data_IF_179852135477
#
_entry.id   IF_179852135477
#
_cell.length_a   1.000
_cell.length_b   1.000
_cell.length_c   1.000
_cell.angle_alpha   90.00
_cell.angle_beta   90.00
_cell.angle_gamma   90.00
#
_symmetry.space_group_name_H-M   'P 1'
#
loop_
_entity.id
_entity.type
_entity.pdbx_description
1 polymer ?
#
# COMPACT_ATOMS: atom_id res chain seq x y z
N UNK A 1 -5.87 25.64 -21.46
CA UNK A 1 -6.98 25.04 -20.34
C UNK A 1 -5.31 24.19 -19.50
N UNK A 2 -4.75 23.95 -18.15
CA UNK A 2 -3.84 23.45 -18.32
C UNK A 2 -4.11 21.72 -18.24
N UNK A 3 -3.29 20.83 -18.35
CA UNK A 3 -3.90 19.70 -18.17
C UNK A 3 -3.52 19.16 -16.79
N UNK A 4 -4.67 18.54 -16.24
CA UNK A 4 -4.51 18.13 -14.34
C UNK A 4 -4.10 16.68 -14.22
N UNK A 5 -5.02 15.96 -15.37
CA UNK A 5 -5.42 14.58 -15.29
C UNK A 5 -4.73 13.83 -16.69
N UNK A 6 -4.47 12.45 -16.22
CA UNK A 6 -3.54 11.72 -17.17
C UNK A 6 -3.72 10.28 -17.13
N UNK A 7 -4.38 9.81 -18.02
CA UNK A 7 -4.73 8.41 -18.23
C UNK A 7 -2.92 7.74 -18.07
N UNK A 8 -2.94 6.20 -17.38
CA UNK A 8 -1.58 5.66 -17.84
C UNK A 8 -1.12 5.47 -19.00
N UNK A 9 -1.54 5.60 -20.19
CA UNK A 9 -1.39 5.37 -21.35
C UNK A 9 -0.68 6.85 -21.90
N UNK A 10 -0.89 7.73 -21.41
CA UNK A 10 -0.35 9.43 -21.62
C UNK A 10 0.75 9.44 -20.79
N UNK A 11 1.17 9.33 -20.34
CA UNK A 11 2.36 9.12 -18.97
C UNK A 11 3.69 8.58 -19.46
N UNK A 12 4.51 8.19 -18.47
CA UNK A 12 5.91 7.58 -18.39
C UNK A 12 7.17 8.08 -17.31
N UNK A 13 8.11 7.11 -17.40
CA UNK A 13 8.82 7.11 -16.37
C UNK A 13 9.36 8.37 -16.16
N UNK A 14 9.44 9.43 -17.06
CA UNK A 14 10.38 10.66 -16.76
C UNK A 14 9.29 11.82 -16.63
N UNK A 15 7.85 11.28 -16.32
CA UNK A 15 6.96 12.51 -15.50
C UNK A 15 6.99 12.39 -14.47
N UNK A 16 7.62 11.53 -13.59
CA UNK A 16 8.04 12.02 -12.26
C UNK A 16 7.58 12.85 -11.38
N UNK A 17 8.00 13.89 -11.68
CA UNK A 17 7.60 15.35 -11.11
C UNK A 17 6.26 15.77 -10.99
N UNK A 18 5.22 15.09 -12.06
CA UNK A 18 4.12 15.40 -12.30
C UNK A 18 3.23 14.53 -12.11
N UNK A 19 3.74 13.58 -12.61
CA UNK A 19 2.49 12.06 -12.03
C UNK A 19 3.12 11.14 -10.44
N UNK A 20 3.82 12.16 -10.25
CA UNK A 20 4.85 11.20 -8.47
C UNK A 20 5.31 9.91 -9.61
N UNK A 21 6.00 9.25 -8.00
CA UNK A 21 6.64 7.80 -8.60
C UNK A 21 6.13 6.48 -9.00
N UNK A 22 4.81 6.67 -8.07
CA UNK A 22 3.52 5.77 -8.36
C UNK A 22 2.93 6.00 -10.01
N UNK A 23 2.98 6.85 -9.94
CA UNK A 23 1.86 7.51 -11.49
C UNK A 23 2.62 7.18 -12.98
N UNK A 24 3.82 7.51 -12.56
CA UNK A 24 4.66 7.22 -13.39
C UNK A 24 5.01 5.90 -13.47
N UNK A 25 5.42 5.21 -12.97
CA UNK A 25 5.41 3.82 -13.00
C UNK A 25 4.40 3.09 -13.48
N UNK A 26 3.18 3.62 -12.89
CA UNK A 26 1.66 2.85 -13.30
C UNK A 26 1.63 3.13 -15.23
N UNK A 27 2.33 4.17 -15.91
CA UNK A 27 2.28 4.75 -16.87
C UNK A 27 2.92 4.18 -17.61
N UNK A 28 4.35 3.81 -16.98
CA UNK A 28 5.49 3.24 -18.40
C UNK A 28 5.59 1.86 -18.34
N UNK A 29 4.81 1.06 -16.95
CA UNK A 29 4.16 -0.33 -17.34
C UNK A 29 3.34 -0.47 -18.23
N UNK A 30 2.47 0.19 -17.99
CA UNK A 30 1.01 0.45 -19.30
C UNK A 30 1.51 0.56 -20.63
N UNK A 31 2.88 1.15 -20.66
CA UNK A 31 3.70 1.63 -22.14
C UNK A 31 4.59 0.58 -22.45
N UNK A 32 5.02 -0.72 -21.77
CA UNK A 32 5.37 -1.84 -21.54
C UNK A 32 4.50 -3.03 -21.87
N UNK A 33 3.23 -2.73 -22.40
CA UNK A 33 1.72 -3.56 -22.38
C UNK A 33 2.39 -4.70 -21.40
N UNK A 34 2.76 -4.31 -20.37
CA UNK A 34 2.22 -5.05 -18.90
C UNK A 34 1.24 -5.23 -18.52
N UNK A 35 0.09 -5.92 -17.78
CA UNK A 35 -0.95 -6.50 -17.38
C UNK A 35 -1.08 -5.56 -16.63
N UNK A 36 -1.58 -4.03 -16.82
CA UNK A 36 -1.47 -2.92 -15.55
C UNK A 36 -3.40 -2.73 -15.85
N UNK A 37 -4.39 -2.99 -14.23
CA UNK A 37 -5.82 -1.92 -14.74
C UNK A 37 -5.71 -1.00 -14.83
N UNK A 38 -6.48 -0.46 -15.80
CA UNK A 38 -6.77 0.97 -16.25
C UNK A 38 -7.08 1.68 -15.37
N UNK A 39 -6.03 3.22 -15.39
CA UNK A 39 -6.48 3.90 -14.68
C UNK A 39 -5.93 5.09 -15.23
N UNK A 40 -5.94 6.37 -14.65
CA UNK A 40 -5.16 7.97 -14.62
C UNK A 40 -4.95 8.78 -13.27
N UNK A 41 -3.61 9.29 -13.63
CA UNK A 41 -3.20 10.02 -12.72
C UNK A 41 -3.56 11.51 -12.52
N UNK A 42 -4.39 11.91 -11.36
CA UNK A 42 -4.12 13.60 -11.06
C UNK A 42 -2.51 13.89 -10.52
N UNK A 43 -2.39 15.06 -11.33
CA UNK A 43 -1.28 15.65 -11.19
C UNK A 43 -0.73 15.96 -9.77
N UNK A 44 0.68 15.99 -9.17
CA UNK A 44 1.08 16.74 -8.39
C UNK A 44 0.40 18.41 -7.71
N UNK A 45 0.93 18.87 -9.74
CA UNK A 45 0.51 20.35 -9.69
C UNK A 45 -1.26 20.90 -9.51
N UNK A 46 -1.50 19.25 -9.39
CA UNK A 46 -3.44 19.64 -8.81
C UNK A 46 -3.34 19.89 -7.51
N UNK A 47 -2.47 18.76 -6.66
CA UNK A 47 -2.68 19.08 -5.24
C UNK A 47 -1.57 20.52 -4.68
N UNK A 48 -1.01 21.23 -5.81
CA UNK A 48 -0.28 22.35 -5.17
C UNK A 48 -1.66 23.20 -5.31
N UNK A 49 -2.11 23.07 -6.67
CA UNK A 49 -3.64 23.90 -6.70
C UNK A 49 -4.77 24.25 -5.82
N UNK A 50 -5.01 22.58 -5.24
CA UNK A 50 -5.73 22.08 -3.92
C UNK A 50 -5.20 22.86 -3.03
N UNK A 51 -4.30 23.52 -2.78
CA UNK A 51 -3.80 24.14 -1.12
C UNK A 51 -3.64 25.69 -1.50
N UNK A 52 -3.24 26.26 -2.82
CA UNK A 52 -3.32 27.55 -3.58
C UNK A 52 -4.88 28.00 -3.11
N UNK A 53 -5.75 27.02 -3.93
CA UNK A 53 -7.63 27.41 -4.07
C UNK A 53 -7.92 27.43 -2.32
N UNK A 54 -6.90 27.14 -1.21
CA UNK A 54 -7.70 27.39 0.13
C UNK A 54 -8.27 25.72 0.12
N UNK A 55 -7.69 24.75 0.07
CA UNK A 55 -7.77 23.55 0.20
C UNK A 55 -9.21 23.11 -0.90
N UNK A 56 -9.69 23.42 -1.52
CA UNK A 56 -10.91 23.36 -2.68
C UNK A 56 -10.22 22.73 -3.49
N UNK A 57 -11.05 21.80 -4.49
CA UNK A 57 -10.43 21.36 -5.68
C UNK A 57 -12.01 22.43 -6.66
N UNK A 58 -10.60 23.05 -7.44
CA UNK A 58 -11.76 23.63 -8.61
C UNK A 58 -12.64 23.06 -9.63
N UNK A 59 -13.63 23.81 -10.08
CA UNK A 59 -14.05 23.20 -11.38
C UNK A 59 -13.23 22.65 -12.72
N UNK A 60 -12.01 23.43 -12.72
CA UNK A 60 -11.33 22.76 -13.55
C UNK A 60 -10.52 21.21 -13.74
N UNK A 61 -10.02 21.37 -12.56
CA UNK A 61 -9.93 19.76 -11.66
C UNK A 61 -10.89 19.10 -11.89
N UNK A 62 -11.82 19.29 -11.13
CA UNK A 62 -13.29 18.11 -11.22
C UNK A 62 -13.42 18.36 -12.60
N UNK A 63 -13.75 18.94 -13.52
CA UNK A 63 -14.00 18.26 -15.14
C UNK A 63 -13.42 17.39 -15.31
N UNK A 64 -12.24 17.95 -15.68
CA UNK A 64 -11.29 16.80 -15.78
C UNK A 64 -11.25 15.25 -15.17
N UNK A 65 -11.35 15.05 -14.05
CA UNK A 65 -11.51 13.95 -13.42
C UNK A 65 -12.88 13.11 -13.83
N UNK A 66 -14.01 14.12 -13.81
CA UNK A 66 -15.12 13.19 -14.37
C UNK A 66 -15.28 13.30 -16.29
N UNK A 67 -14.37 13.83 -17.02
CA UNK A 67 -14.17 13.49 -17.96
C UNK A 67 -12.75 12.18 -18.41
N UNK A 68 -12.08 12.03 -17.39
CA UNK A 68 -11.08 10.91 -17.23
C UNK A 68 -11.80 9.54 -17.17
N UNK A 69 -12.82 9.53 -15.82
CA UNK A 69 -13.84 8.30 -15.37
C UNK A 69 -14.34 8.38 -16.43
N UNK A 70 -14.86 8.60 -17.13
CA UNK A 70 -15.85 8.65 -18.72
C UNK A 70 -15.16 7.56 -19.62
N UNK A 71 -13.68 8.52 -19.82
CA UNK A 71 -12.48 7.69 -20.40
C UNK A 71 -12.63 6.06 -19.62
N UNK A 72 -12.49 6.22 -18.44
CA UNK A 72 -12.31 4.59 -18.40
C UNK A 72 -13.41 3.78 -18.06
N UNK A 73 -14.63 4.33 -17.96
CA UNK A 73 -15.52 3.59 -18.16
C UNK A 73 -15.63 2.87 -19.68
N UNK A 74 -15.15 3.68 -20.93
CA UNK A 74 -15.36 3.43 -22.30
C UNK A 74 -14.31 2.04 -22.67
N UNK A 75 -12.92 2.31 -22.18
CA UNK A 75 -11.86 1.53 -22.25
C UNK A 75 -11.94 0.07 -21.19
N UNK A 76 -12.25 0.22 -19.96
CA UNK A 76 -12.89 -0.96 -19.12
C UNK A 76 -14.32 -1.19 -19.46
N UNK A 77 -15.23 -0.88 -20.60
CA UNK A 77 -16.74 -1.42 -20.50
C UNK A 77 -17.46 -1.53 -19.07
N UNK A 78 -17.33 -1.23 -18.16
CA UNK A 78 -17.65 -0.68 -16.98
C UNK A 78 -18.43 0.28 -16.95
N UNK A 79 -19.06 0.91 -15.92
CA UNK A 79 -19.72 2.05 -15.43
C UNK A 79 -19.93 2.21 -14.07
N UNK A 80 -19.31 3.28 -13.67
CA UNK A 80 -19.11 3.73 -12.43
C UNK A 80 -20.74 4.64 -11.28
N UNK A 81 -20.89 3.40 -10.68
CA UNK A 81 -22.04 3.64 -9.71
C UNK A 81 -23.52 2.44 -10.70
N UNK A 82 -23.08 2.01 -11.95
CA UNK A 82 -23.80 1.14 -12.44
C UNK A 82 -24.62 -0.36 -11.33
N UNK A 83 -25.64 -0.28 -12.41
CA UNK A 83 -26.61 -1.33 -11.45
C UNK A 83 -26.87 -2.75 -12.47
N UNK A 84 -25.84 -2.75 -13.10
CA UNK A 84 -25.97 -4.15 -14.19
C UNK A 84 -24.06 -4.30 -14.48
N UNK A 85 -23.13 -3.31 -14.47
CA UNK A 85 -21.96 -3.88 -14.61
C UNK A 85 -20.88 -2.52 -14.17
N UNK A 86 -20.97 -2.53 -12.70
CA UNK A 86 -20.09 -1.69 -11.76
C UNK A 86 -18.83 -1.62 -12.12
N UNK A 87 -18.26 -0.18 -12.16
CA UNK A 87 -16.86 -0.09 -12.10
C UNK A 87 -16.39 0.56 -10.78
N UNK A 88 -15.86 -0.14 -10.18
CA UNK A 88 -15.30 0.14 -9.19
C UNK A 88 -13.62 0.36 -8.98
N UNK A 89 -13.17 0.86 -8.27
CA UNK A 89 -11.82 1.87 -8.15
C UNK A 89 -10.82 1.84 -6.94
N UNK A 90 -9.93 1.87 -6.77
CA UNK A 90 -8.49 2.22 -6.03
C UNK A 90 -8.32 3.23 -6.16
N UNK A 91 -7.78 4.36 -5.06
CA UNK A 91 -7.23 6.01 -5.05
C UNK A 91 -6.41 5.64 -3.96
N UNK A 92 -4.95 6.12 -5.02
CA UNK A 92 -4.13 5.78 -3.88
C UNK A 92 -2.91 6.92 -4.65
N UNK A 93 -2.85 7.37 -3.62
CA UNK A 93 -1.12 8.30 -3.19
C UNK A 93 -0.54 8.07 -3.85
N UNK A 94 0.57 9.24 -4.32
CA UNK A 94 1.90 8.78 -4.96
C UNK A 94 2.42 10.30 -5.26
N UNK A 95 3.55 10.44 -4.63
CA UNK A 95 4.41 11.93 -4.28
C UNK A 95 5.73 11.41 -5.21
N UNK A 96 6.36 12.68 -5.40
CA UNK A 96 8.04 11.92 -6.17
C UNK A 96 8.65 11.41 -5.47
N UNK A 97 8.68 11.83 -4.23
CA UNK A 97 9.38 10.74 -3.25
C UNK A 97 8.64 9.62 -2.90
N UNK A 98 9.43 8.11 -2.45
CA UNK A 98 8.52 7.14 -2.06
C UNK A 98 8.77 7.18 -0.45
N UNK A 99 7.06 7.13 -0.21
CA UNK A 99 6.73 7.53 0.94
C UNK A 99 6.18 6.11 1.78
N UNK A 100 6.72 5.51 2.22
CA UNK A 100 6.36 3.62 2.25
C UNK A 100 5.65 3.82 3.40
N UNK A 101 4.28 3.18 4.20
CA UNK A 101 3.20 3.51 5.38
C UNK A 101 3.13 4.66 5.49
N UNK A 102 3.21 5.84 4.67
CA UNK A 102 2.79 7.11 5.29
C UNK A 102 1.21 7.61 4.49
N UNK A 103 1.15 6.84 3.40
CA UNK A 103 0.09 7.08 2.70
C UNK A 103 -0.83 6.27 2.06
N UNK A 104 -2.07 6.90 2.26
CA UNK A 104 -3.38 5.96 2.41
C UNK A 104 -3.51 5.78 0.49
N UNK A 105 -4.65 4.20 1.20
CA UNK A 105 -5.11 4.11 0.00
C UNK A 105 -6.43 3.57 -0.09
N UNK A 106 -7.50 3.67 -0.70
CA UNK A 106 -8.73 3.46 -0.80
C UNK A 106 -9.10 2.47 -1.85
N UNK A 107 -9.56 1.08 -1.21
CA UNK A 107 -9.94 0.07 -2.18
C UNK A 107 -11.72 0.19 -2.39
N UNK A 108 -11.88 -0.30 -3.21
CA UNK A 108 -13.43 -0.71 -3.53
C UNK A 108 -14.41 0.49 -3.76
N UNK A 109 -13.71 1.59 -3.83
CA UNK A 109 -14.73 2.62 -4.45
C UNK A 109 -15.19 2.81 -5.38
N UNK A 110 -16.94 2.94 -5.07
CA UNK A 110 -18.11 3.03 -6.20
C UNK A 110 -18.77 2.30 -5.34
N UNK A 111 -18.61 1.56 -3.91
CA UNK A 111 -19.77 0.61 -3.83
C UNK A 111 -20.87 1.58 -2.96
N UNK A 112 -22.33 1.28 -2.92
CA UNK A 112 -23.54 1.11 -2.02
C UNK A 112 -24.51 -0.09 -2.34
N UNK A 113 -25.32 0.32 -1.39
CA UNK A 113 -26.20 -1.36 -1.12
C UNK A 113 -26.44 -1.58 -2.64
N UNK A 114 -27.14 -0.64 -3.76
CA UNK A 114 -27.36 -1.10 -4.80
C UNK A 114 -26.00 -1.98 -5.80
N UNK A 115 -25.06 -1.23 -5.64
CA UNK A 115 -24.07 -2.06 -6.16
C UNK A 115 -23.18 -3.01 -5.48
N UNK A 116 -23.51 -3.34 -4.38
CA UNK A 116 -23.19 -4.57 -3.71
C UNK A 116 -23.90 -5.80 -4.08
N UNK A 117 -24.91 -5.06 -4.20
CA UNK A 117 -26.06 -6.22 -4.32
C UNK A 117 -26.05 -7.18 -5.54
N UNK A 118 -25.31 -6.10 -6.52
CA UNK A 118 -25.48 -6.37 -7.90
C UNK A 118 -24.05 -7.15 -8.27
N UNK A 119 -23.06 -6.73 -7.07
CA UNK A 119 -21.30 -7.88 -7.52
C UNK A 119 -22.18 -9.18 -6.97
N UNK A 120 -22.99 -9.45 -5.84
CA UNK A 120 -22.97 -10.55 -5.42
C UNK A 120 -24.02 -11.34 -5.77
N UNK A 121 -24.53 -10.59 -6.70
CA UNK A 121 -25.57 -11.66 -7.53
C UNK A 121 -24.40 -12.55 -8.71
N UNK A 122 -23.85 -11.63 -9.50
CA UNK A 122 -23.01 -11.57 -10.36
C UNK A 122 -21.86 -12.75 -10.33
N UNK A 123 -21.44 -12.32 -9.44
CA UNK A 123 -20.19 -13.48 -8.71
C UNK A 123 -20.83 -14.60 -7.74
N UNK A 124 -21.69 -14.80 -7.84
CA UNK A 124 -22.70 -15.77 -6.78
C UNK A 124 -21.86 -16.03 -5.41
N UNK A 125 -21.34 -14.92 -4.98
CA UNK A 125 -20.67 -15.06 -3.93
C UNK A 125 -20.85 -13.68 -2.97
N UNK A 126 -22.13 -13.81 -2.18
CA UNK A 126 -22.88 -12.40 -1.63
C UNK A 126 -21.47 -12.40 -0.58
N UNK A 127 -21.06 -12.97 0.26
CA UNK A 127 -20.24 -13.23 1.26
C UNK A 127 -18.92 -12.21 1.03
N UNK A 128 -18.16 -12.30 -0.31
CA UNK A 128 -17.30 -11.52 -0.66
C UNK A 128 -17.87 -10.20 -0.73
N UNK A 129 -19.16 -9.90 -1.53
CA UNK A 129 -19.40 -8.74 -2.07
C UNK A 129 -19.72 -7.95 -0.57
N UNK A 130 -20.13 -8.47 0.61
CA UNK A 130 -20.41 -7.94 1.80
C UNK A 130 -19.26 -7.40 2.41
N UNK A 131 -18.09 -7.98 2.27
CA UNK A 131 -17.09 -8.24 2.99
C UNK A 131 -16.09 -7.15 2.11
N UNK A 132 -16.23 -6.88 0.70
CA UNK A 132 -15.88 -5.91 0.33
C UNK A 132 -16.95 -4.59 0.53
N UNK A 133 -17.91 -4.34 0.58
CA UNK A 133 -18.39 -3.13 1.25
C UNK A 133 -17.89 -2.61 2.70
N UNK A 134 -18.03 -3.86 3.71
CA UNK A 134 -17.73 -3.30 4.95
C UNK A 134 -16.24 -2.68 4.75
N UNK A 135 -15.09 -3.52 4.15
CA UNK A 135 -13.83 -3.06 4.24
C UNK A 135 -14.07 -1.82 3.64
N UNK A 136 -14.61 -1.15 2.49
CA UNK A 136 -14.80 0.10 2.02
C UNK A 136 -14.98 0.62 3.00
N UNK A 137 -16.12 0.81 3.57
CA UNK A 137 -16.88 1.81 4.06
C UNK A 137 -15.63 2.05 5.72
N UNK A 138 -15.17 0.78 6.24
CA UNK A 138 -13.77 1.23 7.48
C UNK A 138 -12.97 1.80 6.50
N UNK A 139 -12.19 1.56 5.59
CA UNK A 139 -11.53 2.43 5.06
C UNK A 139 -11.34 3.72 4.44
N UNK A 140 -13.00 3.97 4.13
CA UNK A 140 -13.06 5.54 3.68
C UNK A 140 -13.65 6.50 4.99
N UNK A 141 -14.06 5.73 5.72
CA UNK A 141 -14.59 6.60 7.39
C UNK A 141 -12.50 6.71 7.87
N UNK A 142 -11.63 6.00 7.86
CA UNK A 142 -10.50 5.62 8.55
C UNK A 142 -9.76 7.11 7.53
N UNK A 143 -9.68 6.85 6.29
CA UNK A 143 -9.00 7.91 5.64
C UNK A 143 -9.65 9.11 5.33
N UNK A 144 -11.00 8.89 4.57
CA UNK A 144 -11.14 10.27 4.19
C UNK A 144 -11.82 11.33 5.81
N UNK A 145 -11.90 10.38 6.54
CA UNK A 145 -13.31 11.11 7.66
C UNK A 145 -11.93 10.89 8.55
N UNK A 146 -11.13 10.67 8.65
CA UNK A 146 -9.60 10.54 10.14
C UNK A 146 -10.49 10.04 11.04
N UNK A 147 -11.59 9.41 11.25
CA UNK A 147 -12.65 8.60 12.21
C UNK A 147 -11.73 7.60 13.28
N UNK A 148 -10.75 6.86 12.44
CA UNK A 148 -10.12 6.15 13.22
C UNK A 148 -10.11 4.69 12.73
N UNK A 149 -9.51 3.67 12.75
CA UNK A 149 -9.99 2.47 12.55
C UNK A 149 -10.71 1.44 13.61
N UNK A 150 -10.43 2.10 14.98
CA UNK A 150 -10.38 1.57 16.07
C UNK A 150 -12.21 0.99 16.36
N UNK A 151 -12.40 1.72 16.29
CA UNK A 151 -14.25 1.88 16.35
C UNK A 151 -14.44 1.04 15.62
N UNK A 152 -13.95 0.69 14.78
CA UNK A 152 -14.54 -0.42 13.64
C UNK A 152 -14.08 -1.71 13.91
N UNK A 153 -13.19 -1.87 14.03
CA UNK A 153 -12.81 -3.14 14.63
C UNK A 153 -13.22 -3.35 15.92
N UNK A 154 -13.73 -3.10 17.18
CA UNK A 154 -14.32 -3.03 18.15
C UNK A 154 -15.41 -3.91 18.03
N UNK A 155 -16.30 -2.70 16.29
CA UNK A 155 -17.54 -3.88 16.55
C UNK A 155 -17.85 -5.21 15.46
N UNK A 156 -16.57 -5.15 14.82
CA UNK A 156 -15.89 -6.53 14.04
C UNK A 156 -15.70 -7.68 15.46
N UNK A 157 -14.93 -7.48 16.23
CA UNK A 157 -14.78 -7.87 17.78
C UNK A 157 -16.16 -8.18 18.41
N UNK A 158 -16.91 -7.53 18.37
CA UNK A 158 -18.14 -7.90 19.20
C UNK A 158 -19.18 -8.38 18.48
N UNK A 159 -19.19 -8.23 16.93
CA UNK A 159 -19.50 -9.15 15.98
C UNK A 159 -19.40 -10.75 16.26
N UNK A 160 -17.87 -11.06 16.12
CA UNK A 160 -16.94 -12.57 16.29
C UNK A 160 -17.85 -13.12 17.90
N UNK A 161 -17.59 -12.75 18.74
CA UNK A 161 -17.98 -12.51 19.91
C UNK A 161 -19.59 -13.39 20.33
N UNK A 162 -20.28 -12.28 19.06
CA UNK A 162 -21.55 -12.58 19.07
C UNK A 162 -22.01 -13.93 18.68
N UNK A 163 -21.52 -14.08 17.64
CA UNK A 163 -21.44 -15.52 16.69
C UNK A 163 -20.44 -16.72 17.25
N UNK A 164 -19.74 -16.24 18.37
CA UNK A 164 -18.57 -17.64 18.22
C UNK A 164 -17.82 -17.95 17.83
N UNK A 165 -17.11 -17.10 16.64
CA UNK A 165 -16.35 -17.30 15.70
C UNK A 165 -14.85 -16.77 16.22
N UNK A 166 -13.99 -17.10 15.64
CA UNK A 166 -12.63 -16.49 16.08
C UNK A 166 -12.04 -15.45 15.31
N UNK A 167 -12.29 -16.14 13.26
CA UNK A 167 -11.47 -14.95 12.58
C UNK A 167 -12.35 -14.19 11.47
N UNK A 168 -12.51 -13.48 11.38
CA UNK A 168 -13.30 -12.39 9.84
C UNK A 168 -13.51 -13.67 8.87
N UNK A 169 -13.04 -14.38 8.54
CA UNK A 169 -13.31 -15.61 7.47
C UNK A 169 -14.01 -16.18 7.92
N UNK A 170 -14.90 -16.86 9.18
CA UNK A 170 -16.30 -17.44 9.41
C UNK A 170 -17.11 -16.46 9.75
N UNK A 171 -17.19 -15.13 9.41
CA UNK A 171 -18.53 -14.07 9.44
C UNK A 171 -19.22 -14.62 8.41
N UNK A 172 -20.35 -14.97 8.24
CA UNK A 172 -21.49 -14.96 6.96
C UNK A 172 -21.74 -13.89 6.36
N UNK A 173 -22.22 -14.04 4.73
CA UNK A 173 -22.83 -13.34 4.71
C UNK A 173 -23.67 -11.94 4.96
N UNK A 174 -24.61 -13.04 5.65
CA UNK A 174 -25.77 -12.15 6.47
C UNK A 174 -25.17 -11.42 7.71
N UNK A 175 -23.97 -12.10 8.39
CA UNK A 175 -23.36 -11.23 9.48
C UNK A 175 -22.34 -10.17 8.97
N UNK A 176 -21.66 -10.27 7.52
CA UNK A 176 -21.13 -8.49 7.14
C UNK A 176 -22.71 -7.86 6.87
N UNK A 177 -23.31 -8.12 5.59
CA UNK A 177 -24.43 -7.46 5.53
C UNK A 177 -24.76 -6.66 6.79
N UNK A 178 -25.44 -7.30 8.54
CA UNK A 178 -25.40 -6.39 9.39
C UNK A 178 -24.19 -5.57 10.15
N UNK A 179 -23.10 -6.13 9.81
CA UNK A 179 -22.04 -5.27 10.06
C UNK A 179 -21.29 -3.92 8.63
N UNK A 180 -21.77 -3.64 8.12
CA UNK A 180 -21.85 -2.78 7.17
C UNK A 180 -22.56 -2.03 7.42
N UNK A 181 -24.43 -2.51 8.21
CA UNK A 181 -25.00 -1.60 8.47
C UNK A 181 -24.68 -1.21 9.72
N UNK A 182 -24.07 -1.49 10.49
CA UNK A 182 -23.44 -1.05 11.65
C UNK A 182 -22.27 -0.42 11.39
N UNK A 183 -21.37 -0.59 10.65
CA UNK A 183 -20.35 0.46 10.43
C UNK A 183 -20.81 2.01 9.27
N UNK A 184 -22.05 2.00 9.08
CA UNK A 184 -22.48 3.23 8.38
C UNK A 184 -22.94 4.20 9.37
N UNK A 185 -23.87 3.57 10.58
CA UNK A 185 -24.12 4.02 11.66
C UNK A 185 -23.07 4.40 12.42
N UNK A 186 -21.73 4.03 12.63
CA UNK A 186 -20.81 4.20 13.03
C UNK A 186 -20.52 5.41 12.47
N UNK A 187 -20.09 5.85 11.02
CA UNK A 187 -19.48 6.82 10.75
C UNK A 187 -20.93 7.80 10.50
N UNK A 188 -22.12 7.65 10.61
CA UNK A 188 -23.20 8.40 11.20
C UNK A 188 -22.69 9.47 11.96
N UNK A 189 -22.61 8.31 13.60
CA UNK A 189 -23.06 9.00 15.02
C UNK A 189 -21.37 9.91 15.35
N UNK A 190 -20.90 9.86 14.13
CA UNK A 190 -18.46 9.97 14.48
C UNK A 190 -18.78 11.44 13.17
N UNK A 191 -19.57 11.62 12.16
CA UNK A 191 -19.04 13.04 11.22
C UNK A 191 -20.28 12.88 10.98
N UNK A 192 -21.59 13.15 11.60
CA UNK A 192 -23.26 13.71 11.44
C UNK A 192 -23.57 13.44 10.39
N UNK A 193 -23.44 13.08 9.31
CA UNK A 193 -23.73 12.99 8.06
C UNK A 193 -23.48 11.67 7.65
N UNK A 194 -24.80 10.99 6.90
CA UNK A 194 -24.90 9.63 6.22
C UNK A 194 -23.25 9.56 5.30
N UNK A 195 -22.96 7.95 5.36
CA UNK A 195 -22.14 7.59 4.14
C UNK A 195 -22.14 7.54 2.88
N UNK A 196 -21.54 8.21 1.89
CA UNK A 196 -22.01 8.56 0.37
C UNK A 196 -22.45 7.45 -0.17
N UNK A 197 -23.88 7.73 -0.37
CA UNK A 197 -24.08 6.47 -1.30
C UNK A 197 -23.74 7.07 -2.83
N UNK A 198 -23.70 7.70 -3.57
CA UNK A 198 -22.99 8.95 -4.75
C UNK A 198 -21.43 8.35 -5.09
N UNK A 199 -20.98 7.56 -5.75
CA UNK A 199 -19.48 7.11 -5.91
C UNK A 199 -18.88 8.22 -6.52
N UNK A 200 -19.47 9.32 -7.08
CA UNK A 200 -18.50 10.45 -7.34
C UNK A 200 -18.40 11.39 -6.54
N UNK A 201 -19.29 11.71 -5.33
CA UNK A 201 -18.84 12.45 -4.53
C UNK A 201 -17.64 10.89 -3.48
N UNK A 202 -17.66 9.99 -3.19
CA UNK A 202 -17.05 9.36 -2.87
C UNK A 202 -15.60 9.37 -3.57
N UNK A 203 -15.23 9.54 -4.71
CA UNK A 203 -14.52 9.59 -5.50
C UNK A 203 -13.77 11.31 -5.25
N UNK A 204 -14.49 12.19 -5.16
CA UNK A 204 -13.70 13.30 -4.67
C UNK A 204 -13.44 13.11 -3.52
N UNK A 205 -14.28 13.10 -2.16
CA UNK A 205 -14.02 13.08 -1.00
C UNK A 205 -12.44 12.05 -0.72
N UNK A 206 -12.23 10.93 -1.53
CA UNK A 206 -11.03 10.63 -1.61
C UNK A 206 -9.74 11.15 -2.13
N UNK A 207 -10.16 11.67 -3.28
CA UNK A 207 -9.15 12.84 -4.01
C UNK A 207 -8.65 13.78 -2.82
N UNK A 208 -9.68 14.91 -2.22
CA UNK A 208 -9.51 15.38 -1.00
C UNK A 208 -8.61 15.22 -0.27
N UNK A 209 -9.33 13.87 0.51
CA UNK A 209 -8.22 13.04 1.23
C UNK A 209 -7.17 12.57 0.99
N UNK A 210 -6.10 12.60 -0.11
CA UNK A 210 -5.26 12.39 -0.04
C UNK A 210 -4.62 13.15 -0.70
N UNK A 211 -4.88 14.93 -1.02
CA UNK A 211 -4.57 15.96 -0.94
C UNK A 211 -3.77 16.47 0.23
N UNK A 212 -5.46 16.34 1.19
CA UNK A 212 -5.27 16.79 2.90
C UNK A 212 -4.01 15.76 3.48
N UNK A 213 -3.47 14.54 3.12
CA UNK A 213 -2.70 13.84 3.42
C UNK A 213 -1.77 13.93 3.44
N UNK A 214 -1.01 14.84 2.49
CA UNK A 214 0.27 15.73 2.47
C UNK A 214 0.77 16.83 3.00
N UNK A 215 -0.50 17.52 3.81
CA UNK A 215 -0.24 18.43 5.14
C UNK A 215 -0.33 17.95 6.52
N UNK A 216 -0.62 16.38 6.17
CA UNK A 216 -0.71 15.62 7.91
C UNK A 216 0.53 15.81 8.24
N UNK A 217 0.72 15.86 10.32
CA UNK A 217 1.61 15.79 10.96
C UNK A 217 2.97 14.92 10.85
N UNK A 218 2.14 13.72 10.76
CA UNK A 218 3.24 12.48 10.38
C UNK A 218 3.93 12.73 8.76
N UNK A 219 3.30 12.98 7.83
CA UNK A 219 4.18 13.62 6.65
C UNK A 219 5.16 14.49 6.68
N UNK A 220 4.60 15.31 7.68
CA UNK A 220 5.37 16.85 7.79
C UNK A 220 6.59 15.93 8.65
N UNK A 221 6.33 15.62 9.56
CA UNK A 221 7.60 14.82 10.08
C UNK A 221 8.75 14.20 8.99
N UNK A 222 7.80 12.83 7.97
CA UNK A 222 8.47 12.10 7.54
C UNK A 222 9.46 12.85 6.14
N UNK A 223 8.82 13.77 5.84
CA UNK A 223 9.13 15.29 5.10
C UNK A 223 10.48 15.84 5.29
N UNK A 224 10.32 16.25 6.71
CA UNK A 224 12.30 16.91 6.78
C UNK A 224 13.24 16.07 7.61
N UNK A 225 12.52 14.99 7.49
CA UNK A 225 13.55 14.09 8.19
C UNK A 225 14.22 13.14 6.76
N UNK A 226 13.57 12.82 5.65
CA UNK A 226 13.69 12.77 4.26
C UNK A 226 14.45 13.99 3.38
N UNK A 227 14.35 14.89 3.78
CA UNK A 227 14.47 15.94 3.07
C UNK A 227 13.31 16.59 1.78
N UNK A 228 12.11 16.01 1.76
CA UNK A 228 11.70 15.86 0.76
C UNK A 228 11.00 17.14 0.63
N UNK A 229 10.84 18.83 -0.05
CA UNK A 229 10.14 19.20 0.08
C UNK A 229 8.96 19.64 0.13
N UNK A 230 8.13 20.45 0.75
CA UNK A 230 6.27 20.38 0.87
C UNK A 230 5.88 21.17 -0.72
N UNK A 231 6.57 21.78 -1.27
CA UNK A 231 6.11 22.17 -2.36
C UNK A 231 5.70 21.38 -3.65
N UNK A 232 6.22 19.69 -3.29
CA UNK A 232 6.57 19.10 -4.86
C UNK A 232 4.89 18.51 -4.76
N UNK A 233 3.97 18.30 -3.73
CA UNK A 233 2.80 17.88 -3.83
C UNK A 233 2.76 16.69 -3.41
N UNK A 234 1.54 15.80 -3.59
CA UNK A 234 1.42 14.05 -4.26
C UNK A 234 0.37 14.43 -4.90
N UNK A 235 0.58 13.48 -6.38
CA UNK A 235 -0.04 13.02 -7.04
C UNK A 235 -1.20 11.62 -6.71
N UNK A 236 -2.50 11.72 -7.35
CA UNK A 236 -3.58 10.77 -7.16
C UNK A 236 -4.11 9.81 -8.27
N UNK A 237 -3.38 8.06 -8.16
CA UNK A 237 -3.69 7.34 -8.91
C UNK A 237 -5.30 6.69 -8.82
N UNK A 238 -5.88 7.31 -9.63
CA UNK A 238 -7.61 6.31 -9.93
C UNK A 238 -7.46 5.25 -10.50
N UNK A 239 -7.12 3.86 -10.06
CA UNK A 239 -7.78 2.43 -11.16
C UNK A 239 -8.33 1.51 -10.80
N UNK A 240 -8.80 0.85 -11.97
CA UNK A 240 -9.71 0.12 -11.62
C UNK A 240 -9.29 -1.17 -11.10
N UNK A 241 -10.15 -1.94 -10.04
CA UNK A 241 -10.00 -2.66 -9.04
C UNK A 241 -9.69 -4.36 -9.67
N UNK A 242 -8.82 -4.95 -9.37
CA UNK A 242 -8.87 -6.11 -8.93
C UNK A 242 -8.51 -6.95 -8.02
N UNK A 243 -9.27 -7.76 -8.30
CA UNK A 243 -9.79 -9.05 -6.67
C UNK A 243 -8.83 -9.62 -6.63
N UNK A 244 -8.51 -9.49 -5.65
CA UNK A 244 -7.54 -11.13 -4.51
C UNK A 244 -8.45 -11.62 -3.96
N UNK A 245 -9.23 -11.66 -3.51
CA UNK A 245 -10.14 -12.16 -2.73
C UNK A 245 -11.81 -12.65 -3.47
N UNK A 246 -11.81 -12.89 -4.74
CA UNK A 246 -13.05 -13.34 -5.40
C UNK A 246 -13.31 -14.87 -4.79
N UNK A 247 -12.38 -15.78 -4.33
CA UNK A 247 -12.32 -17.17 -4.23
C UNK A 247 -10.64 -17.59 -4.09
N UNK A 248 -10.37 -19.11 -4.40
CA UNK A 248 -9.45 -19.50 -4.14
C UNK A 248 -8.40 -19.61 -5.18
N UNK A 249 -8.87 -19.28 -6.39
CA UNK A 249 -8.45 -18.89 -8.24
C UNK A 249 -7.84 -17.34 -7.73
N UNK A 250 -8.11 -16.62 -6.88
CA UNK A 250 -7.30 -15.19 -6.54
C UNK A 250 -6.45 -15.06 -5.61
N UNK A 251 -5.85 -14.53 -5.61
CA UNK A 251 -4.88 -13.80 -4.52
C UNK A 251 -4.17 -12.33 -4.54
N UNK A 252 -3.38 -11.91 -3.96
CA UNK A 252 -2.41 -11.17 -3.86
C UNK A 252 -0.98 -10.95 -3.48
N UNK A 253 -0.14 -9.84 -3.77
CA UNK A 253 1.25 -10.27 -3.01
C UNK A 253 1.86 -9.54 -3.49
N UNK A 254 3.17 -9.40 -2.91
CA UNK A 254 4.19 -8.08 -2.85
C UNK A 254 5.76 -9.18 -2.77
N UNK A 255 6.33 -8.75 -4.12
CA UNK A 255 8.00 -9.47 -4.23
C UNK A 255 8.88 -8.22 -4.99
N UNK A 256 9.89 -8.97 -4.72
CA UNK A 256 10.84 -7.98 -4.95
C UNK A 256 11.73 -9.12 -6.00
N UNK A 257 12.45 -8.42 -7.25
CA UNK A 257 13.23 -9.17 -7.78
C UNK A 257 14.54 -9.82 -7.48
N UNK A 258 14.85 -9.26 -6.12
CA UNK A 258 15.80 -9.68 -5.38
C UNK A 258 16.22 -9.19 -4.21
N UNK A 259 16.50 -10.34 -3.28
CA UNK A 259 16.40 -10.46 -1.84
C UNK A 259 17.34 -8.96 -1.19
N UNK A 260 15.47 -8.38 -1.10
CA UNK A 260 15.86 -6.30 0.01
C UNK A 260 16.80 -6.58 1.13
N UNK A 261 17.15 -7.95 1.90
CA UNK A 261 18.39 -8.03 2.65
C UNK A 261 19.60 -8.12 3.08
N UNK A 262 19.52 -9.40 2.07
CA UNK A 262 20.89 -10.18 1.53
C UNK A 262 21.60 -9.34 -0.09
N UNK A 263 20.70 -8.76 -0.61
CA UNK A 263 21.09 -8.80 -2.01
C UNK A 263 20.95 -10.14 -2.99
N UNK A 264 21.47 -11.32 -2.52
CA UNK A 264 20.72 -12.36 -3.50
C UNK A 264 19.99 -12.20 -4.42
N UNK A 265 20.24 -12.89 -6.01
CA UNK A 265 19.36 -12.69 -6.92
C UNK A 265 18.78 -14.19 -6.92
N UNK A 266 17.41 -13.54 -7.33
CA UNK A 266 16.22 -14.40 -7.48
C UNK A 266 14.75 -13.90 -6.51
N UNK A 267 13.54 -13.90 -6.97
CA UNK A 267 12.08 -13.66 -6.55
C UNK A 267 12.38 -14.15 -4.88
N UNK A 268 12.08 -12.71 -3.72
CA UNK A 268 11.96 -13.12 -2.99
C UNK A 268 10.58 -12.09 -2.24
N UNK A 269 9.79 -12.74 -1.39
CA UNK A 269 8.22 -12.08 -1.86
C UNK A 269 7.61 -12.72 -0.75
N UNK A 270 5.92 -12.55 -0.31
CA UNK A 270 5.22 -13.18 0.38
C UNK A 270 3.61 -12.94 -1.05
N UNK A 271 2.74 -14.17 -0.69
CA UNK A 271 1.49 -13.94 -1.19
C UNK A 271 0.49 -14.18 -0.57
N UNK A 272 -0.44 -13.95 -0.82
CA UNK A 272 -1.99 -14.75 0.22
C UNK A 272 -2.79 -15.00 -1.22
N UNK A 273 -3.34 -16.38 -1.02
CA UNK A 273 -4.60 -15.90 -1.52
C UNK A 273 -6.14 -15.97 -1.11
N UNK A 274 -6.88 -15.84 -1.84
CA UNK A 274 -7.97 -15.05 -1.78
C UNK A 274 -8.33 -14.05 -0.63
N UNK A 275 -7.70 -13.07 -0.95
CA UNK A 275 -7.38 -11.88 0.10
C UNK A 275 -6.75 -10.83 -0.78
N UNK A 276 -7.00 -9.32 -0.29
CA UNK A 276 -7.05 -8.21 -0.77
C UNK A 276 -5.41 -7.32 0.23
N UNK A 277 -4.30 -6.81 -0.31
CA UNK A 277 -3.21 -6.06 -0.58
C UNK A 277 -3.16 -5.92 0.95
N UNK A 278 -4.17 -5.45 1.82
CA UNK A 278 -4.59 -5.00 3.38
C UNK A 278 -4.37 -6.24 3.93
N UNK A 279 -4.45 -7.50 3.72
CA UNK A 279 -4.21 -8.33 3.99
C UNK A 279 -2.83 -9.09 4.72
N UNK A 280 -2.04 -8.91 3.59
CA UNK A 280 -0.75 -8.99 3.26
C UNK A 280 0.11 -8.02 4.47
N UNK A 281 -0.46 -6.75 4.21
CA UNK A 281 0.50 -5.40 5.21
C UNK A 281 -0.06 -6.32 6.67
N UNK A 282 -1.17 -6.61 6.68
CA UNK A 282 -1.50 -6.63 8.25
C UNK A 282 -1.50 -7.89 9.18
N UNK A 283 -0.46 -9.11 8.37
CA UNK A 283 0.30 -9.97 8.87
C UNK A 283 -1.10 -10.81 9.68
N UNK A 284 -2.45 -11.05 9.66
CA UNK A 284 -3.38 -11.24 10.33
C UNK A 284 -3.24 -12.77 9.65
N UNK A 285 -3.30 -13.33 8.55
CA UNK A 285 -3.10 -14.89 7.88
C UNK A 285 -1.24 -14.68 7.43
N UNK A 286 -0.77 -15.39 7.88
CA UNK A 286 0.73 -16.10 7.57
C UNK A 286 0.67 -15.83 6.17
N UNK A 287 1.40 -15.11 5.55
CA UNK A 287 1.82 -15.26 4.38
C UNK A 287 2.44 -16.39 3.35
N UNK A 288 2.33 -16.81 2.19
CA UNK A 288 2.65 -18.21 1.48
C UNK A 288 4.16 -17.30 0.90
N UNK A 289 5.42 -17.76 0.50
CA UNK A 289 6.50 -17.66 -0.33
C UNK A 289 5.98 -17.04 -1.43
N UNK A 290 6.67 -16.17 -2.21
CA UNK A 290 6.56 -16.14 -3.40
C UNK A 290 6.48 -17.31 -4.31
N UNK A 291 7.14 -18.01 -4.02
CA UNK A 291 7.75 -19.51 -5.05
C UNK A 291 6.81 -20.57 -5.05
N UNK A 292 5.57 -20.38 -3.88
CA UNK A 292 4.45 -21.17 -3.97
C UNK A 292 3.69 -21.12 -4.06
N UNK A 293 3.82 -19.42 -5.42
CA UNK A 293 2.75 -19.28 -6.55
C UNK A 293 2.64 -20.24 -7.38
N UNK A 294 3.77 -21.11 -7.91
CA UNK A 294 4.04 -21.69 -8.76
C UNK A 294 3.04 -23.31 -8.52
N UNK A 295 2.67 -23.30 -7.59
CA UNK A 295 1.65 -24.62 -7.39
C UNK A 295 0.39 -23.87 -7.25
N UNK A 296 0.28 -22.74 -7.04
CA UNK A 296 -1.55 -22.13 -6.90
C UNK A 296 -2.15 -21.85 -8.48
N UNK A 297 -1.34 -20.93 -8.66
CA UNK A 297 -1.22 -20.05 -9.67
C UNK A 297 -0.75 -20.30 -10.90
N UNK A 298 -0.08 -21.66 -11.18
CA UNK A 298 0.77 -21.59 -12.70
C UNK A 298 0.98 -20.81 -13.72
N UNK A 299 0.20 -20.39 -14.57
CA UNK A 299 0.30 -20.00 -15.58
C UNK A 299 0.52 -18.14 -14.55
N UNK A 300 0.29 -17.47 -13.88
CA UNK A 300 0.05 -16.08 -13.78
C UNK A 300 1.61 -16.13 -12.56
N UNK A 301 2.28 -17.49 -12.05
CA UNK A 301 3.53 -17.32 -12.05
C UNK A 301 4.33 -17.12 -13.03
N UNK A 302 4.32 -18.00 -14.00
CA UNK A 302 5.26 -17.69 -15.37
C UNK A 302 5.10 -16.90 -16.09
N UNK A 303 4.03 -15.87 -16.17
CA UNK A 303 3.61 -14.78 -16.49
C UNK A 303 4.49 -13.54 -15.60
N UNK A 304 4.35 -13.73 -14.18
CA UNK A 304 4.86 -13.12 -13.10
C UNK A 304 6.77 -12.89 -13.49
N UNK A 305 7.08 -14.43 -13.60
CA UNK A 305 8.32 -14.20 -13.53
C UNK A 305 8.77 -13.57 -15.36
N UNK A 306 7.99 -13.98 -15.93
CA UNK A 306 8.96 -12.72 -17.43
C UNK A 306 8.46 -10.98 -17.05
N UNK A 307 7.25 -10.79 -16.65
CA UNK A 307 7.19 -9.52 -15.88
C UNK A 307 8.32 -8.86 -15.27
N UNK A 308 8.87 -9.53 -14.33
CA UNK A 308 9.95 -9.21 -13.19
C UNK A 308 11.29 -9.55 -13.78
N UNK A 309 11.78 -10.24 -15.12
CA UNK A 309 12.69 -9.83 -15.50
C UNK A 309 12.71 -8.61 -16.81
N UNK A 310 11.78 -8.38 -17.27
CA UNK A 310 11.49 -7.39 -18.17
C UNK A 310 11.30 -5.69 -17.52
N UNK A 311 11.22 -5.86 -16.20
CA UNK A 311 11.43 -4.61 -15.55
C UNK A 311 12.51 -4.62 -14.37
N UNK A 312 12.94 -5.46 -13.94
CA UNK A 312 14.66 -5.38 -13.46
C UNK A 312 15.80 -5.19 -15.10
N UNK A 313 15.51 -5.69 -16.10
CA UNK A 313 16.02 -5.15 -17.54
C UNK A 313 15.43 -3.75 -17.44
N UNK A 314 14.36 -3.50 -17.62
CA UNK A 314 14.16 -2.10 -17.97
C UNK A 314 14.98 -1.08 -17.19
N UNK A 315 14.16 -1.19 -15.70
CA UNK A 315 14.77 -0.32 -15.19
C UNK A 315 16.18 -0.36 -14.58
N UNK A 316 16.90 -1.72 -15.17
CA UNK A 316 18.54 -2.29 -14.74
C UNK A 316 18.75 -1.45 -13.37
N UNK A 317 18.02 -2.09 -12.30
CA UNK A 317 18.00 -2.17 -11.10
C UNK A 317 16.70 -2.81 -9.93
N UNK A 318 16.96 -3.87 -8.86
CA UNK A 318 15.85 -4.28 -8.35
C UNK A 318 14.70 -3.61 -8.69
N UNK A 319 13.62 -4.34 -8.45
CA UNK A 319 12.68 -3.85 -8.47
C UNK A 319 11.39 -4.28 -7.16
N UNK A 320 10.55 -3.59 -6.69
CA UNK A 320 9.39 -3.94 -5.63
C UNK A 320 7.98 -3.58 -6.23
N UNK A 321 7.69 -4.85 -5.99
CA UNK A 321 6.30 -4.92 -6.98
C UNK A 321 4.91 -5.40 -6.23
N UNK A 322 3.68 -5.20 -6.48
CA UNK A 322 2.66 -5.47 -5.86
C UNK A 322 2.14 -5.78 -7.39
N UNK A 323 1.15 -7.09 -7.10
CA UNK A 323 0.26 -8.00 -7.87
C UNK A 323 -0.40 -8.35 -7.79
N UNK A 324 -1.99 -8.65 -8.40
CA UNK A 324 -2.94 -9.52 -8.07
C UNK A 324 -3.14 -10.16 -8.86
N UNK A 325 -3.62 -11.68 -8.27
CA UNK A 325 -4.49 -12.31 -9.30
C UNK A 325 -6.04 -12.47 -8.85
N UNK A 326 -6.60 -12.20 -10.24
CA UNK A 326 -8.15 -12.62 -10.44
C UNK A 326 -8.71 -13.47 -11.14
N UNK A 327 -8.75 -14.81 -10.92
CA UNK A 327 -9.43 -15.73 -11.87
C UNK A 327 -8.61 -16.33 -12.36
N UNK A 328 -7.13 -16.30 -11.78
CA UNK A 328 -5.50 -17.18 -12.33
C UNK A 328 -5.24 -15.87 -13.40
N UNK A 329 -5.87 -15.15 -13.63
CA UNK A 329 -5.39 -13.66 -14.43
C UNK A 329 -3.92 -12.47 -13.21
N UNK A 330 -3.39 -12.66 -13.81
CA UNK A 330 -2.20 -11.44 -13.49
C UNK A 330 -2.63 -10.24 -13.37
N UNK A 331 -2.59 -9.25 -12.64
CA UNK A 331 -2.21 -7.60 -12.88
C UNK A 331 -1.10 -7.30 -11.90
N UNK A 332 -0.61 -6.29 -12.75
CA UNK A 332 0.53 -5.41 -11.68
C UNK A 332 -0.26 -4.31 -11.32
N UNK A 333 0.18 -4.05 -9.90
CA UNK A 333 -0.24 -2.93 -9.42
C UNK A 333 0.70 -1.84 -9.06
N UNK A 334 1.84 -1.84 -9.17
CA UNK A 334 2.77 -1.45 -8.68
C UNK A 334 4.45 -1.96 -8.97
N UNK A 335 4.90 -0.65 -9.63
CA UNK A 335 6.74 -1.27 -9.39
C UNK A 335 7.59 0.35 -9.14
N UNK A 336 8.52 -0.42 -8.58
CA UNK A 336 9.46 1.18 -8.00
C UNK A 336 10.50 0.38 -7.43
N UNK A 337 11.94 0.95 -7.77
CA UNK A 337 13.19 0.77 -7.29
C UNK A 337 13.17 0.49 -5.75
N UNK A 338 13.38 -0.74 -5.42
CA UNK A 338 13.36 -1.54 -3.97
C UNK A 338 14.26 -1.27 -3.35
N UNK A 339 13.63 -0.58 -2.02
CA UNK A 339 14.37 -0.53 -0.94
C UNK A 339 15.17 -1.34 -0.24
N UNK A 340 16.26 -1.56 0.17
CA UNK A 340 17.48 -2.87 0.45
C UNK A 340 17.98 -2.12 1.70
N UNK A 341 18.42 -3.21 2.54
CA UNK A 341 19.97 -3.11 3.04
C UNK A 341 21.13 -2.17 2.51
N UNK A 342 21.87 -1.92 3.29
CA UNK A 342 23.49 -1.04 2.83
C UNK A 342 24.13 -2.69 2.17
N UNK A 343 24.00 -4.18 2.36
CA UNK A 343 24.98 -4.57 2.12
C UNK A 343 23.74 -5.20 0.99
N UNK A 344 22.74 -5.33 1.25
CA UNK A 344 21.69 -5.61 -0.44
C UNK A 344 22.47 -5.02 -1.58
N UNK A 345 22.41 -3.58 -1.29
CA UNK A 345 22.76 -2.33 -2.45
C UNK A 345 24.37 -2.75 -3.13
N UNK A 346 25.34 -2.75 -2.06
CA UNK A 346 26.46 -3.64 -2.84
C UNK A 346 25.89 -4.38 -3.48
N UNK A 347 25.91 -5.55 -2.90
CA UNK A 347 25.84 -7.20 -3.03
C UNK A 347 24.94 -6.86 -4.83
N UNK A 348 23.87 -5.97 -4.76
CA UNK A 348 23.16 -5.96 -6.09
C UNK A 348 23.90 -5.12 -7.13
N UNK A 349 24.70 -3.99 -6.76
CA UNK A 349 25.18 -3.05 -7.85
C UNK A 349 26.56 -3.76 -8.22
N UNK A 350 27.17 -4.41 -7.44
CA UNK A 350 28.05 -5.71 -8.03
C UNK A 350 27.74 -6.52 -9.50
N UNK A 351 26.79 -7.29 -8.30
CA UNK A 351 25.91 -7.85 -9.55
C UNK A 351 25.34 -7.28 -10.95
N UNK A 352 24.60 -6.40 -10.61
CA UNK A 352 24.42 -5.61 -12.16
C UNK A 352 25.57 -5.23 -13.00
N UNK A 353 26.70 -4.73 -12.17
CA UNK A 353 27.46 -4.47 -13.15
C UNK A 353 28.54 -5.94 -14.06
N UNK A 354 28.71 -6.76 -13.22
CA UNK A 354 28.89 -8.35 -13.55
C UNK A 354 27.77 -8.98 -14.34
N UNK A 355 26.84 -8.30 -14.26
CA UNK A 355 25.33 -9.20 -15.41
C UNK A 355 25.47 -8.28 -16.66
N UNK A 356 26.67 -6.97 -17.00
CA UNK A 356 26.50 -5.85 -18.07
C UNK A 356 25.31 -4.88 -17.78
N UNK A 357 24.30 -4.97 -16.98
CA UNK A 357 23.40 -3.66 -16.51
C UNK A 357 23.47 -2.79 -16.46
N UNK A 358 24.91 -2.44 -15.59
CA UNK A 358 25.43 -1.22 -15.49
C UNK A 358 26.95 -1.07 -15.22
N UNK A 359 27.36 0.17 -15.70
CA UNK A 359 29.12 0.45 -15.58
C UNK A 359 29.22 0.72 -13.91
N UNK A 360 30.35 0.64 -13.81
CA UNK A 360 30.52 0.88 -12.06
C UNK A 360 30.42 1.44 -11.79
N UNK A 361 30.27 3.46 -12.28
CA UNK A 361 30.36 4.74 -12.08
C UNK A 361 28.92 4.64 -11.83
N UNK A 362 28.42 4.02 -12.77
CA UNK A 362 26.17 3.88 -11.99
C UNK A 362 26.58 3.20 -11.30
N UNK A 363 27.05 2.26 -11.34
CA UNK A 363 26.44 0.96 -9.81
C UNK A 363 27.58 1.77 -8.66
N UNK A 364 28.11 2.59 -8.07
CA UNK A 364 28.31 3.97 -7.76
C UNK A 364 27.23 4.78 -7.08
N UNK A 365 27.01 5.20 -8.08
CA UNK A 365 25.77 6.25 -7.93
C UNK A 365 24.37 6.51 -7.88
N UNK A 366 24.36 5.01 -7.79
CA UNK A 366 22.83 4.28 -7.68
C UNK A 366 23.14 4.26 -5.48
N UNK A 367 23.92 4.07 -4.82
CA UNK A 367 24.00 3.89 -3.58
C UNK A 367 23.79 5.36 -2.79
N UNK A 368 22.69 5.22 -1.83
CA UNK A 368 22.80 6.14 -1.35
C UNK A 368 23.85 6.08 0.43
N UNK A 369 24.75 7.03 -0.04
CA UNK A 369 25.62 7.23 0.90
C UNK A 369 25.36 6.83 2.54
N UNK A 370 23.90 7.48 2.84
CA UNK A 370 23.30 6.94 4.13
C UNK A 370 22.90 6.10 4.82
N UNK A 371 22.39 5.07 3.44
CA UNK A 371 22.44 3.35 3.87
C UNK A 371 23.73 2.68 4.47
N UNK A 372 24.84 3.47 3.97
CA UNK A 372 26.35 3.16 4.33
C UNK A 372 26.99 3.07 5.85
N UNK A 373 26.14 4.27 6.26
CA UNK A 373 25.89 4.14 8.16
C UNK A 373 25.39 3.00 9.05
N UNK A 374 24.48 2.39 8.11
CA UNK A 374 23.83 0.92 8.68
C UNK A 374 25.08 -0.12 9.01
N UNK A 375 26.25 -0.57 7.97
CA UNK A 375 26.91 -1.42 8.03
C UNK A 375 28.31 -0.49 9.55
N UNK A 376 27.77 0.60 9.74
CA UNK A 376 28.48 0.81 11.23
C UNK A 376 27.94 0.83 12.31
N UNK A 377 26.27 0.37 12.23
CA UNK A 377 25.90 -0.03 13.25
C UNK A 377 26.17 -0.97 14.01
N UNK A 378 25.92 -1.10 15.72
CA UNK A 378 25.73 -2.45 16.32
C UNK A 378 25.86 -3.22 16.21
N UNK A 379 26.66 -4.55 16.33
CA UNK A 379 26.16 -5.80 16.66
C UNK A 379 26.20 -6.64 18.08
N UNK A 380 25.63 -7.45 18.04
CA UNK A 380 25.62 -8.44 19.18
C UNK A 380 27.25 -8.94 19.52
N UNK A 381 28.13 -8.64 20.51
CA UNK A 381 28.82 -9.73 20.89
C UNK A 381 28.70 -11.51 20.69
N UNK A 382 29.59 -11.85 19.91
CA UNK A 382 28.88 -13.16 19.88
C UNK A 382 29.06 -14.16 20.54
N UNK A 383 30.49 -14.04 21.93
CA UNK A 383 30.32 -14.72 22.71
C UNK A 383 28.57 -13.94 23.61
N UNK A 384 28.29 -13.22 24.34
CA UNK A 384 27.66 -12.49 24.78
C UNK A 384 26.21 -12.90 24.03
N UNK A 385 25.70 -13.36 22.83
CA UNK A 385 24.51 -13.90 22.52
C UNK A 385 24.49 -15.32 22.43
N UNK A 386 25.76 -15.84 22.10
CA UNK A 386 25.67 -17.44 22.17
C UNK A 386 24.99 -18.06 23.58
N UNK A 387 25.80 -17.08 24.66
CA UNK A 387 25.70 -17.25 25.99
C UNK A 387 24.37 -17.33 26.36
N UNK A 388 23.22 -16.11 25.95
CA UNK A 388 21.98 -15.55 25.95
C UNK A 388 21.02 -16.48 25.54
N UNK A 389 20.35 -16.91 26.76
CA UNK A 389 18.98 -18.02 26.64
C UNK A 389 17.74 -16.86 25.81
N UNK A 390 17.34 -17.03 24.53
CA UNK A 390 16.04 -16.39 23.57
C UNK A 390 14.66 -16.55 24.56
N UNK A 391 14.33 -14.96 24.59
CA UNK A 391 12.84 -15.73 25.13
C UNK A 391 11.37 -15.70 23.96
N UNK A 392 12.45 -15.47 23.15
CA UNK A 392 11.35 -15.31 22.34
C UNK A 392 12.30 -15.54 20.51
N UNK A 393 11.38 -15.72 19.40
CA UNK A 393 11.93 -15.20 18.24
C UNK A 393 10.78 -14.82 17.32
N UNK A 394 11.05 -14.08 16.10
CA UNK A 394 10.37 -13.58 15.12
C UNK A 394 11.01 -13.32 14.12
N UNK A 395 10.22 -12.48 12.71
CA UNK A 395 11.49 -12.41 12.04
C UNK A 395 12.14 -11.16 11.84
N UNK A 396 13.19 -11.41 10.80
CA UNK A 396 14.12 -10.62 11.10
C UNK A 396 13.82 -9.42 9.92
N UNK A 397 12.47 -8.31 10.04
CA UNK A 397 11.87 -7.49 8.91
C UNK A 397 13.15 -6.54 9.03
N UNK A 398 14.45 -6.31 9.87
CA UNK A 398 15.63 -5.09 9.30
C UNK A 398 17.01 -5.66 10.30
N UNK A 399 17.88 -5.38 9.92
CA UNK A 399 18.90 -6.01 10.58
C UNK A 399 19.44 -4.51 11.72
N UNK A 400 20.47 -5.30 12.57
CA UNK A 400 20.98 -4.37 13.39
C UNK A 400 21.22 -5.18 15.20
N UNK A 401 21.80 -4.88 16.30
CA UNK A 401 21.41 -5.00 17.91
C UNK A 401 21.17 -3.87 18.78
N UNK A 402 19.67 -3.86 18.69
CA UNK A 402 18.92 -3.50 19.67
C UNK A 402 18.87 -3.73 21.33
N UNK A 403 19.19 -2.52 22.39
CA UNK A 403 19.26 -3.10 23.70
C UNK A 403 18.46 -1.57 23.98
N UNK A 404 17.39 -1.55 25.10
CA UNK A 404 17.03 -0.44 26.09
C UNK A 404 15.79 -0.92 26.69
N UNK A 405 15.02 -0.01 27.25
CA UNK A 405 13.80 -0.44 28.49
C UNK A 405 12.54 -0.48 27.19
N UNK A 406 11.91 -1.34 27.71
CA UNK A 406 10.17 -1.87 26.76
C UNK A 406 9.51 -0.57 27.34
N UNK A 407 9.00 0.01 26.21
CA UNK A 407 7.84 1.12 26.05
C UNK A 407 6.86 0.47 25.24
N UNK A 408 5.90 0.95 25.22
CA UNK A 408 4.35 0.76 24.85
C UNK A 408 3.72 1.96 23.85
N UNK A 409 4.05 2.81 23.59
CA UNK A 409 3.32 3.73 22.84
C UNK A 409 4.67 4.33 22.55
N UNK A 410 4.33 5.39 21.34
CA UNK A 410 5.27 6.33 20.75
C UNK A 410 5.85 7.01 21.89
N UNK A 411 4.97 7.79 22.25
CA UNK A 411 5.02 9.11 23.27
C UNK A 411 5.91 8.51 23.92
N UNK A 412 6.12 7.45 24.96
CA UNK A 412 6.52 7.07 25.81
C UNK A 412 8.05 7.25 25.76
N UNK A 413 8.54 6.21 24.17
CA UNK A 413 9.49 6.13 23.33
C UNK A 413 10.24 7.16 23.61
N UNK A 414 9.17 8.39 23.04
CA UNK A 414 10.12 9.98 23.04
C UNK A 414 10.53 10.76 24.14
N UNK A 415 9.41 10.63 25.09
CA UNK A 415 9.68 10.57 27.09
C UNK A 415 10.82 10.14 27.13
N UNK A 416 11.21 9.06 27.31
CA UNK A 416 12.11 8.69 27.90
C UNK A 416 13.59 8.34 26.35
N UNK A 417 13.14 8.58 25.46
CA UNK A 417 14.41 9.10 24.67
C UNK A 417 15.23 10.48 24.83
N UNK A 418 14.29 11.78 25.14
CA UNK A 418 14.48 12.87 25.63
C UNK A 418 15.52 13.42 26.78
N UNK A 419 14.84 12.12 27.67
CA UNK A 419 16.03 11.73 29.05
C UNK A 419 17.32 11.21 28.53
N UNK A 420 17.40 10.51 27.63
CA UNK A 420 18.73 10.04 27.07
C UNK A 420 18.70 8.64 27.48
N UNK A 421 17.74 7.77 27.92
CA UNK A 421 17.23 6.54 28.12
C UNK A 421 17.13 5.85 26.30
N UNK A 422 17.75 4.51 26.63
CA UNK A 422 17.96 3.84 25.42
C UNK A 422 16.41 2.72 25.53
N UNK A 423 16.01 2.86 24.57
CA UNK A 423 13.92 2.38 24.70
C UNK A 423 14.07 1.06 23.19
N UNK A 424 13.41 0.52 23.11
CA UNK A 424 12.79 -0.98 22.83
C UNK A 424 11.35 -0.77 22.74
N UNK A 425 10.62 0.14 21.43
CA UNK A 425 9.33 0.05 21.05
C UNK A 425 8.79 -1.20 20.97
N UNK A 426 7.44 -2.05 21.77
CA UNK A 426 6.82 -3.15 21.86
C UNK A 426 5.51 -3.04 21.14
N UNK A 427 4.72 -3.01 20.32
CA UNK A 427 3.37 -2.95 19.84
C UNK A 427 2.66 -4.15 18.98
N UNK A 428 1.38 -3.97 19.26
CA UNK A 428 1.00 -5.56 18.39
C UNK A 428 0.92 -5.29 16.63
N UNK A 429 1.26 -3.96 16.43
CA UNK A 429 1.46 -3.70 14.95
C UNK A 429 2.27 -2.10 14.96
N UNK A 430 3.03 -1.90 13.86
CA UNK A 430 3.43 -0.54 13.48
C UNK A 430 2.35 0.83 12.98
N UNK A 431 1.80 1.64 13.33
CA UNK A 431 1.32 2.33 12.23
C UNK A 431 1.46 3.93 11.65
N UNK A 432 1.27 4.42 10.75
CA UNK A 432 2.21 5.90 10.38
C UNK A 432 2.30 6.81 11.75
N UNK A 433 1.23 6.86 12.70
CA UNK A 433 1.53 7.36 13.71
C UNK A 433 2.35 6.98 14.63
N UNK A 434 3.12 5.96 14.81
CA UNK A 434 3.97 5.23 15.91
C UNK A 434 5.28 6.03 15.17
N UNK A 435 5.53 6.64 14.04
CA UNK A 435 7.23 7.26 13.36
C UNK A 435 8.11 7.69 14.42
N UNK A 436 7.30 9.09 14.85
CA UNK A 436 8.35 9.36 15.96
C UNK A 436 8.89 8.87 17.14
N UNK A 437 7.82 8.08 17.78
CA UNK A 437 8.51 6.76 18.20
C UNK A 437 9.37 5.81 17.76
N UNK A 438 9.39 5.41 16.94
CA UNK A 438 9.55 4.79 16.00
C UNK A 438 11.46 4.95 16.01
N UNK A 439 11.45 6.09 15.53
CA UNK A 439 12.43 6.88 15.44
C UNK A 439 13.39 6.96 16.51
N UNK A 440 12.76 7.63 17.78
CA UNK A 440 13.27 7.81 19.40
C UNK A 440 14.21 6.43 19.65
N UNK A 441 13.04 4.79 19.13
CA UNK A 441 13.74 3.58 19.79
C UNK A 441 14.67 3.10 19.68
N UNK A 442 15.96 2.30 19.65
CA UNK A 442 16.87 1.68 19.38
C UNK A 442 16.77 0.16 18.49
N UNK A 443 15.32 0.28 19.02
CA UNK A 443 14.54 -1.19 18.33
C UNK A 443 13.17 -1.38 18.21
N UNK A 444 12.70 -2.07 17.38
CA UNK A 444 10.88 -2.06 17.37
C UNK A 444 10.61 -3.79 17.53
N UNK A 445 10.18 -4.37 18.08
CA UNK A 445 9.11 -5.41 18.38
C UNK A 445 7.62 -5.38 18.34
N UNK A 446 7.32 -6.32 16.96
CA UNK A 446 5.97 -6.47 16.80
C UNK A 446 5.47 -7.76 17.08
N UNK A 447 4.00 -7.89 17.69
CA UNK A 447 3.37 -8.86 17.90
C UNK A 447 3.16 -9.48 16.74
N UNK A 448 2.52 -9.01 15.41
CA UNK A 448 2.14 -9.60 13.92
C UNK A 448 2.79 -8.32 12.97
N UNK A 449 2.61 -8.83 11.84
CA UNK A 449 3.41 -8.28 10.30
C UNK A 449 4.08 -9.32 9.55
N UNK A 450 4.24 -9.17 8.35
CA UNK A 450 5.23 -9.44 7.86
C UNK A 450 6.92 -8.95 7.54
N UNK A 451 7.53 -9.28 6.30
CA UNK A 451 8.72 -8.41 5.85
C UNK A 451 8.22 -7.82 5.01
N UNK A 452 7.54 -7.39 4.94
CA UNK A 452 6.57 -6.05 4.00
C UNK A 452 6.00 -5.27 4.74
#
# INVERSE_FOLDING_TARGET
MKKWVYLFTEGNANMRELLGGKGANLAEMTGLGLPVPQGFTITTEACTQYYEDGREINDEIQAQINEYIVKMEEITGKKFGDKENPLLVSVRSGARASMPGMMDTILNLGLNEDVVNVIAEKSGNPRWAWDCYRRFIQMYSDVVMEVGKKYFEQLIDAMKEKKGVKQDVELTADDLKELAGQFKEEYRAKIGNNFPDDPKEQLMGAIKAVFRSWDNPRANVYRRDNDIPYSWGTAVNVQSMAFGNMGDDCGTGVAFTRDPATGAKGLFGEFLTNAQGEDVVAGVRTPMKITEMADKFPEAFEQFKDVCATLESHYRDMQDMEFTVEHGKLYMLQTRNGKRTAQAALKIACDLVDEGMRTEQEAVAMIDPRNLDTLLHPQFDAAALKAATPAGKGLGASPGAACGKIVFSAEEAEEWAAKGEKVVLVRLETSPEDITGMKAAQGILTVRGGMT
#
